data_IF_434810146519
#
_entry.id   IF_434810146519
#
_cell.length_a   1.000
_cell.length_b   1.000
_cell.length_c   1.000
_cell.angle_alpha   90.00
_cell.angle_beta   90.00
_cell.angle_gamma   90.00
#
_symmetry.space_group_name_H-M   'P 1'
#
loop_
_entity.id
_entity.type
_entity.pdbx_description
1 polymer ?
#
# COMPACT_ATOMS: atom_id res chain seq x y z
N UNK A 1 16.70 -20.01 7.28
CA UNK A 1 15.68 -20.95 8.79
C UNK A 1 16.14 -20.39 9.89
N UNK A 2 15.17 -19.37 10.40
CA UNK A 2 15.94 -18.86 11.76
C UNK A 2 16.43 -19.96 13.01
N UNK A 3 17.31 -19.14 13.39
CA UNK A 3 18.05 -19.94 14.22
C UNK A 3 17.16 -20.18 15.60
N UNK A 4 16.69 -21.69 16.20
CA UNK A 4 15.86 -22.39 17.43
C UNK A 4 16.14 -21.20 18.51
N UNK A 5 16.64 -20.28 18.64
CA UNK A 5 16.72 -19.04 20.03
C UNK A 5 17.05 -17.72 19.37
N UNK A 6 16.66 -17.60 19.02
CA UNK A 6 16.94 -16.47 18.41
C UNK A 6 15.93 -14.80 19.36
N UNK A 7 14.90 -15.30 19.59
CA UNK A 7 13.72 -14.48 20.78
C UNK A 7 13.42 -14.99 21.97
N UNK A 8 14.46 -14.86 22.94
CA UNK A 8 14.95 -15.11 24.75
C UNK A 8 14.31 -14.09 25.19
N UNK A 9 14.36 -12.64 25.11
CA UNK A 9 13.79 -11.60 25.78
C UNK A 9 13.42 -10.36 24.81
N UNK A 10 12.84 -9.07 25.57
CA UNK A 10 12.70 -8.24 24.92
C UNK A 10 13.79 -6.96 24.06
N UNK A 11 14.58 -7.62 24.39
CA UNK A 11 15.83 -6.71 23.94
C UNK A 11 16.14 -7.84 22.50
N UNK A 12 15.86 -9.18 22.30
CA UNK A 12 16.27 -9.93 20.92
C UNK A 12 14.91 -9.77 20.34
N UNK A 13 13.68 -9.71 21.23
CA UNK A 13 12.34 -9.30 20.16
C UNK A 13 12.20 -8.16 19.28
N UNK A 14 12.76 -6.83 20.03
CA UNK A 14 12.66 -5.64 19.62
C UNK A 14 13.43 -5.44 18.20
N UNK A 15 14.70 -6.28 18.40
CA UNK A 15 15.95 -6.47 16.74
C UNK A 15 14.57 -7.53 15.94
N UNK A 16 13.79 -8.25 16.63
CA UNK A 16 13.18 -9.13 15.42
C UNK A 16 12.55 -8.35 14.64
N UNK A 17 11.52 -7.34 15.27
CA UNK A 17 10.75 -6.30 14.88
C UNK A 17 11.57 -5.58 13.84
N UNK A 18 12.84 -4.62 14.71
CA UNK A 18 13.26 -3.76 13.51
C UNK A 18 13.84 -4.78 12.12
N UNK A 19 14.43 -6.13 12.08
CA UNK A 19 14.17 -6.80 10.85
C UNK A 19 13.08 -7.64 9.83
N UNK A 20 12.36 -6.88 10.75
CA UNK A 20 10.50 -6.97 10.15
C UNK A 20 10.25 -5.64 9.52
N UNK A 21 10.74 -4.61 10.13
CA UNK A 21 10.28 -3.49 9.73
C UNK A 21 11.62 -3.37 8.04
N UNK A 22 12.67 -3.62 8.23
CA UNK A 22 13.45 -3.63 7.27
C UNK A 22 12.95 -4.54 6.04
N UNK A 23 12.20 -5.54 6.42
CA UNK A 23 11.57 -6.80 5.02
C UNK A 23 10.55 -5.47 4.51
N UNK A 24 10.17 -4.23 5.33
CA UNK A 24 9.31 -3.11 4.30
C UNK A 24 10.42 -2.43 3.58
N UNK A 25 11.25 -2.25 4.07
CA UNK A 25 12.25 -1.27 2.80
C UNK A 25 12.64 -1.47 1.73
N UNK A 26 12.24 -3.20 1.33
CA UNK A 26 12.73 -4.16 0.22
C UNK A 26 12.46 -3.75 -0.87
N UNK A 27 13.48 -3.67 -2.06
CA UNK A 27 13.21 -3.24 -3.41
C UNK A 27 11.82 -3.65 -3.37
N UNK A 28 11.59 -5.34 -3.24
CA UNK A 28 10.33 -5.44 -3.99
C UNK A 28 9.27 -5.32 -2.88
N UNK A 29 9.12 -4.44 -2.11
CA UNK A 29 8.28 -4.37 -0.98
C UNK A 29 8.04 -2.57 -1.19
N UNK A 30 7.60 -1.62 -0.59
CA UNK A 30 7.62 -0.27 -0.47
C UNK A 30 8.70 0.48 -0.70
N UNK A 31 10.11 -0.11 -1.06
CA UNK A 31 11.20 0.65 -1.56
C UNK A 31 11.33 0.51 -3.01
N UNK A 32 10.20 -0.59 -3.73
CA UNK A 32 9.79 0.20 -5.59
C UNK A 32 8.76 -0.56 -5.97
N UNK A 33 9.06 -1.68 -6.23
CA UNK A 33 8.63 -2.70 -7.30
C UNK A 33 6.95 -2.38 -6.82
N UNK A 34 6.94 -2.78 -5.62
CA UNK A 34 5.29 -3.11 -4.81
C UNK A 34 4.16 -1.34 -5.14
N UNK A 35 4.86 -0.45 -4.82
CA UNK A 35 4.20 0.72 -4.81
C UNK A 35 4.34 0.82 -7.18
N UNK A 36 5.37 0.60 -7.44
CA UNK A 36 5.38 1.52 -8.93
C UNK A 36 4.47 0.49 -9.77
N UNK A 37 4.00 -1.33 -9.36
CA UNK A 37 3.24 -1.77 -10.24
C UNK A 37 1.49 -1.34 -9.99
N UNK A 38 1.28 -0.57 -9.04
CA UNK A 38 0.55 -0.70 -8.83
C UNK A 38 -0.43 0.64 -10.21
N UNK A 39 0.79 1.93 -9.63
CA UNK A 39 0.50 3.00 -11.00
C UNK A 39 0.86 1.96 -12.66
N UNK A 40 1.58 1.10 -12.82
CA UNK A 40 2.45 0.86 -14.24
C UNK A 40 0.81 -0.30 -14.43
N UNK A 41 0.36 -0.89 -13.82
CA UNK A 41 -1.00 -1.57 -14.13
C UNK A 41 -1.73 -1.12 -14.50
N UNK A 42 -2.04 0.71 -14.88
CA UNK A 42 -3.27 1.14 -14.83
C UNK A 42 -2.87 2.24 -15.90
N UNK A 43 -4.12 3.31 -15.59
CA UNK A 43 -3.48 4.13 -16.32
C UNK A 43 -2.66 6.01 -16.20
N UNK A 44 -1.90 5.50 -14.79
CA UNK A 44 -1.20 6.38 -14.34
C UNK A 44 0.31 6.55 -14.57
N UNK A 45 1.07 5.20 -14.88
CA UNK A 45 2.35 5.21 -15.20
C UNK A 45 2.21 4.41 -16.71
N UNK A 46 3.61 4.28 -17.18
CA UNK A 46 3.92 3.48 -18.33
C UNK A 46 5.42 2.94 -18.56
N UNK A 47 5.51 2.01 -18.66
CA UNK A 47 7.12 1.35 -18.55
C UNK A 47 7.63 2.71 -19.88
N UNK A 48 9.03 2.85 -19.75
CA UNK A 48 9.62 3.87 -20.48
C UNK A 48 11.39 2.90 -20.46
N UNK A 49 11.42 1.64 -19.91
CA UNK A 49 12.49 1.02 -20.05
C UNK A 49 12.58 0.35 -20.28
N UNK A 50 13.50 -1.03 -20.09
CA UNK A 50 13.87 -2.30 -21.25
C UNK A 50 13.48 -3.62 -20.20
N UNK A 51 12.56 -3.44 -19.47
CA UNK A 51 12.35 -4.53 -18.13
C UNK A 51 11.24 -5.45 -18.66
N UNK A 52 11.58 -6.16 -19.21
CA UNK A 52 10.29 -7.73 -19.70
C UNK A 52 9.42 -7.87 -18.69
N UNK A 53 9.97 -8.19 -17.29
CA UNK A 53 8.75 -7.84 -16.41
C UNK A 53 8.13 -6.67 -16.11
N UNK A 54 8.71 -5.31 -16.52
CA UNK A 54 7.53 -4.29 -16.26
C UNK A 54 6.98 -4.38 -17.41
N UNK A 55 7.29 -4.57 -19.27
CA UNK A 55 6.34 -4.57 -19.74
C UNK A 55 5.08 -5.18 -19.51
N UNK A 56 5.21 -6.20 -19.44
CA UNK A 56 4.22 -7.36 -19.12
C UNK A 56 3.31 -7.11 -18.42
N UNK A 57 3.70 -6.44 -17.22
CA UNK A 57 2.85 -5.60 -16.47
C UNK A 57 2.26 -4.20 -16.73
N UNK A 58 2.81 -3.56 -17.36
CA UNK A 58 1.93 -2.33 -18.55
C UNK A 58 1.41 -2.67 -19.02
N UNK A 59 1.22 -3.58 -20.26
CA UNK A 59 0.65 -4.05 -21.07
C UNK A 59 -0.95 -5.02 -20.56
N UNK A 60 -0.90 -5.33 -19.13
CA UNK A 60 -0.99 -6.13 -18.25
C UNK A 60 -1.45 -7.82 -19.25
N UNK A 61 -0.59 -8.22 -19.55
CA UNK A 61 -0.07 -9.38 -19.82
C UNK A 61 1.03 -10.08 -19.61
N UNK A 62 1.14 -10.54 -18.37
CA UNK A 62 1.66 -10.97 -17.59
C UNK A 62 1.81 -11.91 -17.70
N UNK A 63 2.61 -13.50 -17.45
CA UNK A 63 3.09 -14.56 -17.75
C UNK A 63 3.18 -15.12 -16.05
N UNK A 64 2.79 -16.28 -15.86
CA UNK A 64 3.24 -16.94 -14.27
C UNK A 64 4.54 -17.17 -14.23
N UNK A 65 5.55 -16.93 -15.09
CA UNK A 65 6.93 -16.80 -14.60
C UNK A 65 7.58 -15.17 -14.70
N UNK A 66 6.36 -14.17 -14.08
CA UNK A 66 6.70 -13.15 -14.31
C UNK A 66 7.64 -12.27 -13.49
N UNK A 67 9.02 -12.04 -12.99
CA UNK A 67 9.95 -11.87 -12.07
C UNK A 67 9.21 -10.66 -11.17
N UNK A 68 9.26 -9.97 -11.30
CA UNK A 68 8.29 -8.77 -10.56
C UNK A 68 7.56 -9.21 -9.80
N UNK A 69 6.37 -9.75 -9.89
CA UNK A 69 4.99 -10.61 -9.82
C UNK A 69 5.65 -11.82 -8.18
N UNK A 70 6.69 -12.08 -8.66
CA UNK A 70 7.36 -13.41 -7.70
C UNK A 70 8.03 -12.40 -6.87
N UNK A 71 8.70 -11.92 -6.89
CA UNK A 71 9.52 -11.02 -5.38
C UNK A 71 8.55 -10.37 -4.89
N UNK A 72 7.67 -9.80 -5.42
CA UNK A 72 6.81 -8.84 -4.38
C UNK A 72 5.69 -9.76 -3.36
N UNK A 73 5.42 -10.99 -4.19
CA UNK A 73 5.21 -12.49 -3.40
C UNK A 73 5.89 -12.78 -2.44
N UNK A 74 7.29 -13.09 -2.90
CA UNK A 74 8.13 -13.93 -2.04
C UNK A 74 8.81 -12.66 -0.75
N UNK A 75 8.91 -11.20 -1.14
CA UNK A 75 8.63 -10.83 0.22
C UNK A 75 7.59 -10.42 0.97
N UNK A 76 6.49 -10.31 0.87
CA UNK A 76 5.43 -10.55 1.41
C UNK A 76 5.69 -11.54 2.29
N UNK A 77 5.56 -12.65 1.94
CA UNK A 77 5.68 -13.82 2.64
C UNK A 77 6.75 -13.48 3.67
N UNK A 78 8.17 -13.50 3.22
CA UNK A 78 8.51 -13.19 4.00
C UNK A 78 9.15 -12.64 5.24
N UNK A 79 8.11 -11.17 5.17
CA UNK A 79 7.36 -10.33 5.89
C UNK A 79 6.94 -11.08 7.01
N UNK A 80 5.63 -11.92 6.41
CA UNK A 80 4.10 -12.69 7.05
C UNK A 80 4.73 -13.81 8.01
N UNK A 81 6.26 -14.39 7.59
CA UNK A 81 7.00 -15.60 8.15
C UNK A 81 7.87 -14.71 9.20
N UNK A 82 8.89 -13.48 9.37
CA UNK A 82 8.95 -13.09 10.21
C UNK A 82 8.03 -12.62 11.68
N UNK A 83 7.12 -11.93 10.81
CA UNK A 83 5.80 -11.41 12.33
C UNK A 83 5.41 -12.66 12.86
N UNK A 84 4.82 -14.29 12.00
CA UNK A 84 4.43 -15.57 12.73
C UNK A 84 5.56 -15.57 13.85
N UNK A 85 6.81 -15.56 13.59
CA UNK A 85 7.83 -15.67 14.34
C UNK A 85 8.03 -15.41 15.76
N UNK A 86 7.97 -14.02 15.12
CA UNK A 86 7.62 -13.13 16.79
C UNK A 86 6.20 -13.54 17.27
N UNK A 87 5.46 -13.69 16.97
CA UNK A 87 3.87 -13.74 17.35
C UNK A 87 4.05 -15.07 18.22
N UNK A 88 5.25 -16.53 17.66
CA UNK A 88 5.34 -17.74 18.35
C UNK A 88 6.06 -17.65 19.52
N UNK A 89 7.00 -16.65 19.60
CA UNK A 89 8.25 -16.80 20.40
C UNK A 89 8.21 -15.93 21.68
N UNK A 90 7.36 -14.29 21.29
CA UNK A 90 7.04 -13.79 22.10
C UNK A 90 5.72 -14.04 22.92
N UNK A 91 5.19 -14.37 22.13
CA UNK A 91 3.55 -15.47 22.91
C UNK A 91 4.25 -16.38 24.45
N UNK A 92 5.08 -17.14 23.94
CA UNK A 92 5.69 -18.52 24.48
C UNK A 92 6.44 -17.99 25.80
N UNK A 93 6.91 -16.90 26.23
CA UNK A 93 7.59 -16.54 26.93
C UNK A 93 7.48 -16.03 27.88
N UNK A 94 7.69 -15.96 29.58
CA UNK A 94 7.59 -15.33 30.37
C UNK A 94 7.59 -14.22 30.84
N UNK A 95 8.84 -13.78 30.36
CA UNK A 95 9.62 -12.90 30.52
C UNK A 95 9.29 -11.11 30.07
N UNK A 96 8.28 -11.76 29.73
CA UNK A 96 7.90 -10.20 29.42
C UNK A 96 6.70 -9.43 30.27
N UNK A 97 6.93 -8.46 30.63
CA UNK A 97 5.68 -7.30 31.22
C UNK A 97 4.15 -7.54 30.27
N UNK A 98 2.91 -7.04 30.27
CA UNK A 98 2.38 -7.21 29.94
C UNK A 98 1.80 -6.07 28.34
N UNK A 99 2.64 -4.50 28.80
CA UNK A 99 2.59 -3.55 27.96
C UNK A 99 3.74 -3.95 26.87
N UNK A 100 4.63 -4.00 26.74
CA UNK A 100 6.06 -4.59 26.04
C UNK A 100 5.38 -6.18 25.41
N UNK A 101 4.52 -7.31 26.19
CA UNK A 101 4.25 -8.32 25.12
C UNK A 101 3.46 -7.39 24.36
N UNK A 102 2.18 -6.90 24.84
CA UNK A 102 0.98 -6.31 23.71
C UNK A 102 1.47 -5.74 22.47
N UNK A 103 2.74 -4.29 22.72
CA UNK A 103 3.05 -3.67 21.88
C UNK A 103 3.87 -4.49 20.26
N UNK A 104 5.17 -5.54 20.88
CA UNK A 104 5.81 -6.09 20.19
C UNK A 104 4.51 -7.53 18.93
N UNK A 105 3.93 -7.86 20.14
CA UNK A 105 3.08 -8.76 19.02
C UNK A 105 1.91 -7.56 18.15
N UNK A 106 1.47 -6.88 18.92
CA UNK A 106 0.92 -6.15 18.06
C UNK A 106 1.33 -5.55 16.90
N UNK A 107 2.65 -5.14 17.03
CA UNK A 107 3.52 -4.71 16.05
C UNK A 107 3.25 -5.45 14.66
N UNK A 108 3.88 -7.03 15.35
CA UNK A 108 3.89 -7.90 14.32
C UNK A 108 2.56 -8.37 13.74
N UNK A 109 0.99 -8.37 14.37
CA UNK A 109 -0.03 -8.25 13.95
C UNK A 109 -0.38 -7.31 13.25
N UNK A 110 0.06 -6.23 12.90
CA UNK A 110 -0.28 -5.35 12.02
C UNK A 110 0.90 -5.36 10.88
N UNK A 111 2.18 -5.76 10.72
CA UNK A 111 2.53 -5.92 9.26
C UNK A 111 2.07 -7.27 9.11
N UNK A 112 1.03 -8.07 9.49
CA UNK A 112 1.03 -9.72 8.77
C UNK A 112 -0.43 -9.19 8.39
N UNK A 113 -0.98 -8.10 9.28
CA UNK A 113 -2.79 -7.64 8.38
C UNK A 113 -2.38 -7.02 6.89
N UNK A 114 -0.89 -5.86 6.89
CA UNK A 114 -0.60 -5.21 5.82
C UNK A 114 -0.12 -6.05 4.88
N UNK A 115 1.15 -6.76 5.06
CA UNK A 115 1.06 -8.10 4.02
C UNK A 115 -0.48 -8.86 2.97
N UNK A 116 -1.16 -9.53 3.82
CA UNK A 116 -1.94 -9.89 3.31
C UNK A 116 -2.97 -8.98 2.75
N UNK A 117 -3.11 -7.84 3.40
CA UNK A 117 -3.44 -6.63 2.21
C UNK A 117 -3.24 -6.27 0.82
N UNK A 118 -1.74 -6.34 1.01
CA UNK A 118 -1.44 -6.00 0.17
C UNK A 118 -1.20 -7.21 -0.96
N UNK A 119 -1.04 -8.30 -0.86
CA UNK A 119 -0.79 -9.65 -1.26
C UNK A 119 -2.87 -10.05 -2.22
N UNK A 120 -3.92 -10.14 -1.21
CA UNK A 120 -4.88 -9.94 -2.08
C UNK A 120 -5.41 -8.80 -2.88
N UNK A 121 -4.91 -7.43 -2.65
CA UNK A 121 -5.21 -6.78 -3.61
C UNK A 121 -4.81 -7.43 -5.15
N UNK A 122 -3.55 -7.86 -4.94
CA UNK A 122 -3.00 -8.47 -6.12
C UNK A 122 -3.14 -9.41 -6.94
N UNK A 123 -3.41 -10.46 -6.25
CA UNK A 123 -3.40 -12.07 -6.43
C UNK A 123 -4.60 -12.44 -5.92
N UNK A 124 -5.53 -11.94 -5.22
CA UNK A 124 -6.93 -12.10 -5.25
C UNK A 124 -6.94 -13.49 -4.04
N UNK A 125 -7.78 -14.25 -3.73
CA UNK A 125 -7.25 -15.45 -2.91
C UNK A 125 -5.87 -16.14 -2.62
N UNK A 126 -5.03 -15.72 -1.59
CA UNK A 126 -3.91 -16.40 -0.84
C UNK A 126 -3.84 -17.47 0.04
N UNK A 127 -2.47 -18.01 -0.10
CA UNK A 127 -2.38 -18.97 1.36
C UNK A 127 -2.40 -18.22 2.60
N UNK A 128 -3.35 -18.72 3.62
CA UNK A 128 -3.07 -18.34 5.43
C UNK A 128 -2.26 -19.17 5.83
N UNK A 129 -0.65 -18.37 5.62
CA UNK A 129 0.27 -19.24 6.60
C UNK A 129 0.66 -18.25 8.08
N UNK A 130 -0.15 -19.23 9.02
CA UNK A 130 -0.30 -18.46 10.72
C UNK A 130 1.17 -18.52 11.58
N UNK A 131 1.41 -19.36 10.92
CA UNK A 131 2.74 -19.93 11.84
C UNK A 131 3.87 -19.83 11.28
N UNK A 132 4.88 -19.59 11.79
CA UNK A 132 6.73 -20.11 11.32
C UNK A 132 6.26 -21.25 10.33
N UNK A 133 7.34 -20.92 9.36
CA UNK A 133 7.99 -21.86 8.29
C UNK A 133 8.81 -22.49 9.08
N UNK A 134 8.69 -24.06 9.80
CA UNK A 134 10.21 -24.41 10.43
C UNK A 134 10.45 -25.73 9.40
N UNK A 135 10.16 -25.89 7.91
CA UNK A 135 10.28 -27.09 7.38
C UNK A 135 10.31 -26.77 5.78
N UNK A 136 11.19 -27.26 5.18
CA UNK A 136 11.27 -27.04 3.62
C UNK A 136 9.75 -27.31 2.97
N UNK A 137 9.49 -28.36 3.53
CA UNK A 137 8.29 -29.57 3.03
C UNK A 137 6.56 -28.63 3.33
N UNK A 138 7.03 -27.99 4.28
CA UNK A 138 5.59 -27.21 4.98
C UNK A 138 4.38 -26.61 3.54
N UNK A 139 5.39 -26.25 2.69
CA UNK A 139 4.56 -25.44 1.54
C UNK A 139 4.03 -26.22 0.56
N UNK A 140 4.49 -27.55 0.60
CA UNK A 140 3.80 -28.81 -0.05
C UNK A 140 2.34 -28.81 -0.51
N UNK A 141 1.96 -28.68 1.13
CA UNK A 141 0.17 -28.83 1.44
C UNK A 141 -0.43 -27.60 1.36
N UNK A 142 -0.16 -26.20 0.89
CA UNK A 142 -0.50 -24.95 0.81
C UNK A 142 -1.77 -25.25 -0.01
N UNK A 143 -2.90 -24.60 0.20
CA UNK A 143 -3.85 -24.20 -0.64
C UNK A 143 -4.22 -22.48 -0.69
N UNK A 144 -4.83 -21.92 -1.53
CA UNK A 144 -5.28 -21.07 -1.44
C UNK A 144 -6.39 -20.44 -0.49
N UNK A 145 -6.52 -19.85 0.25
CA UNK A 145 -7.69 -19.04 1.27
C UNK A 145 -8.70 -18.29 0.01
N UNK A 146 -9.77 -17.96 0.12
CA UNK A 146 -10.84 -17.26 -0.31
C UNK A 146 -10.44 -15.94 -0.09
N UNK A 147 -10.47 -14.94 -1.19
CA UNK A 147 -10.65 -13.13 -0.52
C UNK A 147 -11.23 -12.98 0.90
N UNK A 148 -12.29 -13.56 0.65
CA UNK A 148 -13.25 -13.28 1.66
C UNK A 148 -12.35 -13.92 3.59
N UNK A 149 -11.80 -15.07 3.27
CA UNK A 149 -11.30 -15.87 4.06
C UNK A 149 -9.93 -14.60 4.17
N UNK A 150 -9.61 -14.19 3.91
CA UNK A 150 -8.27 -13.40 4.01
C UNK A 150 -8.34 -12.30 4.52
N UNK A 151 -9.31 -11.55 3.93
CA UNK A 151 -10.34 -10.41 4.65
C UNK A 151 -10.33 -10.78 6.45
N UNK A 152 -11.15 -11.57 6.44
CA UNK A 152 -11.15 -12.00 7.82
C UNK A 152 -10.19 -11.93 8.53
N UNK A 153 -9.28 -12.52 7.99
CA UNK A 153 -8.07 -13.28 9.11
C UNK A 153 -7.26 -11.74 9.54
N UNK A 154 -7.06 -10.79 8.29
CA UNK A 154 -6.71 -9.30 8.11
C UNK A 154 -7.37 -8.60 9.52
N UNK A 155 -8.75 -8.50 9.58
CA UNK A 155 -9.75 -8.07 10.38
C UNK A 155 -9.05 -8.43 11.93
N UNK A 156 -9.23 -9.91 11.99
CA UNK A 156 -8.78 -10.34 13.62
C UNK A 156 -6.70 -10.30 13.45
N UNK A 157 -6.32 -9.96 13.02
CA UNK A 157 -4.89 -9.40 13.60
C UNK A 157 -5.10 -8.16 13.37
N UNK A 158 -5.95 -6.97 13.13
CA UNK A 158 -6.08 -5.76 13.50
C UNK A 158 -6.94 -5.83 14.62
N UNK A 159 -7.91 -6.42 15.19
CA UNK A 159 -7.93 -6.67 16.37
C UNK A 159 -7.31 -6.89 17.18
N UNK A 160 -6.38 -7.79 17.33
CA UNK A 160 -5.43 -7.94 17.66
C UNK A 160 -4.19 -6.64 17.92
N UNK A 161 -3.30 -6.42 17.05
CA UNK A 161 -2.89 -5.42 17.08
C UNK A 161 -3.92 -3.91 18.20
N UNK A 162 -4.64 -3.72 17.79
CA UNK A 162 -5.70 -2.67 18.48
C UNK A 162 -5.84 -3.40 20.10
N UNK A 163 -5.63 -4.36 20.36
CA UNK A 163 -5.68 -4.41 22.13
C UNK A 163 -4.49 -4.84 22.31
N UNK A 164 -3.04 -4.71 21.69
CA UNK A 164 -1.60 -4.83 22.04
C UNK A 164 -0.82 -3.37 21.89
N UNK A 165 -1.36 -2.50 20.90
CA UNK A 165 -0.65 -1.27 20.84
C UNK A 165 -1.12 0.09 21.44
N UNK A 166 0.35 0.64 22.40
CA UNK A 166 0.11 1.36 23.29
C UNK A 166 0.55 2.74 22.65
N UNK A 167 1.42 3.11 21.83
CA UNK A 167 2.24 4.58 21.08
C UNK A 167 0.89 4.62 20.49
N UNK A 168 0.45 5.40 20.14
CA UNK A 168 -0.38 7.28 19.74
C UNK A 168 0.58 7.74 19.15
N UNK A 169 1.96 7.41 18.74
CA UNK A 169 2.45 8.99 18.54
C UNK A 169 3.08 8.97 17.14
N UNK A 170 3.97 7.46 17.17
CA UNK A 170 5.25 7.03 15.95
C UNK A 170 4.42 7.11 14.66
N UNK A 171 5.17 7.38 13.57
CA UNK A 171 4.48 7.28 12.47
C UNK A 171 5.58 6.35 11.30
N UNK A 172 6.70 6.11 12.46
CA UNK A 172 7.90 4.85 11.81
C UNK A 172 7.74 3.23 12.25
N UNK A 173 7.11 3.29 13.74
CA UNK A 173 6.30 1.98 13.67
C UNK A 173 5.04 2.30 13.64
N UNK A 174 4.31 1.19 14.29
CA UNK A 174 3.08 1.13 14.34
C UNK A 174 2.63 1.31 15.35
N UNK A 175 1.19 2.67 15.20
CA UNK A 175 0.71 3.26 16.39
C UNK A 175 -0.92 3.47 16.34
N UNK A 176 -1.30 2.80 17.50
CA UNK A 176 -3.04 3.10 17.67
C UNK A 176 -3.68 3.23 16.28
N UNK A 177 -3.43 4.56 15.71
CA UNK A 177 -3.57 5.47 14.66
C UNK A 177 -3.56 4.84 13.44
N UNK A 178 -2.60 4.09 13.02
CA UNK A 178 -1.98 3.51 12.10
C UNK A 178 -2.60 1.96 12.03
N UNK A 179 -3.25 1.22 13.35
CA UNK A 179 -3.71 0.16 13.16
C UNK A 179 -5.63 0.53 12.51
N UNK A 180 -6.11 1.41 12.96
CA UNK A 180 -6.94 2.10 12.63
C UNK A 180 -7.33 2.83 11.22
N UNK A 181 -6.40 3.30 10.70
CA UNK A 181 -6.29 3.99 9.41
C UNK A 181 -6.07 2.68 8.44
N UNK A 182 -5.51 1.80 8.74
CA UNK A 182 -5.37 0.51 8.02
C UNK A 182 -7.07 -0.66 7.95
N UNK A 183 -7.48 -0.32 9.48
CA UNK A 183 -8.44 -0.83 9.64
C UNK A 183 -9.84 -0.33 8.12
N UNK A 184 -9.64 1.45 8.61
CA UNK A 184 -9.99 1.72 7.59
C UNK A 184 -10.44 1.36 6.19
N UNK A 185 -9.22 1.27 5.90
CA UNK A 185 -8.54 1.14 4.52
C UNK A 185 -9.53 -0.61 3.71
N UNK A 186 -9.18 -1.31 4.86
CA UNK A 186 -9.21 -2.60 4.98
C UNK A 186 -11.09 -2.54 4.20
N UNK A 187 -11.81 -2.36 5.46
CA UNK A 187 -12.83 -2.29 5.27
C UNK A 187 -13.95 -1.13 4.38
N UNK A 188 -13.37 -0.16 3.46
CA UNK A 188 -13.42 -0.36 2.07
C UNK A 188 -13.21 -0.70 0.94
N UNK A 189 -12.11 -1.51 1.28
CA UNK A 189 -12.32 -3.01 0.47
C UNK A 189 -13.23 -4.22 0.24
N UNK A 190 -13.28 -4.55 1.91
CA UNK A 190 -14.57 -5.39 1.82
C UNK A 190 -16.00 -5.11 1.55
N UNK A 191 -15.75 -3.34 1.58
CA UNK A 191 -17.39 -3.19 1.22
C UNK A 191 -18.18 -2.65 2.43
N UNK A 192 -17.61 -2.82 3.45
CA UNK A 192 -18.25 -2.22 4.96
C UNK A 192 -18.16 -0.39 4.84
N UNK A 193 -18.50 -0.17 4.51
CA UNK A 193 -18.46 1.57 3.99
C UNK A 193 -18.97 2.31 5.59
N UNK A 194 -19.72 1.29 6.63
CA UNK A 194 -20.03 1.95 7.60
C UNK A 194 -18.88 1.77 8.56
N UNK A 195 -18.49 0.67 8.48
CA UNK A 195 -17.08 -0.03 9.47
C UNK A 195 -16.13 1.23 8.95
N UNK A 196 -16.29 1.59 7.33
CA UNK A 196 -15.08 2.33 6.84
C UNK A 196 -15.34 3.47 7.64
N UNK A 197 -16.74 4.01 7.52
CA UNK A 197 -16.86 5.24 7.95
C UNK A 197 -16.48 6.23 9.21
N UNK A 198 -16.76 4.88 10.49
CA UNK A 198 -16.39 5.13 11.93
C UNK A 198 -15.13 5.05 12.01
N UNK A 199 -13.86 4.11 11.05
CA UNK A 199 -12.66 4.03 11.84
C UNK A 199 -11.83 5.11 11.03
N UNK A 200 -12.05 5.65 9.86
CA UNK A 200 -11.82 6.89 9.00
C UNK A 200 -11.94 8.00 9.97
N UNK A 201 -13.41 8.19 11.03
CA UNK A 201 -13.63 9.44 11.55
C UNK A 201 -12.87 9.43 12.91
N UNK A 202 -12.83 8.30 12.94
CA UNK A 202 -11.49 7.76 14.63
C UNK A 202 -10.53 8.37 13.98
N UNK A 203 -10.25 8.11 13.03
CA UNK A 203 -8.39 8.27 12.88
C UNK A 203 -8.56 9.97 12.93
N UNK A 204 -9.24 11.09 12.40
CA UNK A 204 -9.89 12.23 12.36
C UNK A 204 -9.70 12.60 13.66
N UNK A 205 -10.84 12.34 14.42
CA UNK A 205 -10.93 12.83 15.73
C UNK A 205 -10.36 12.92 16.84
N UNK A 206 -9.63 11.08 17.16
CA UNK A 206 -9.34 11.07 18.35
C UNK A 206 -7.40 11.45 17.85
N UNK A 207 -6.64 11.53 17.01
CA UNK A 207 -5.07 11.47 16.37
C UNK A 207 -5.21 13.04 16.10
N UNK A 208 -3.88 13.24 16.44
CA UNK A 208 -3.22 14.88 15.62
C UNK A 208 -2.81 15.04 14.32
N UNK A 209 -3.31 14.38 13.71
CA UNK A 209 -3.43 14.33 11.96
C UNK A 209 -4.17 15.37 11.68
N UNK A 210 -3.06 16.15 10.48
CA UNK A 210 -4.08 17.79 9.87
C UNK A 210 -3.56 17.36 8.32
N UNK A 211 -4.18 17.72 7.46
CA UNK A 211 -3.48 17.69 5.57
C UNK A 211 -2.49 19.16 6.28
N UNK A 212 -1.46 18.70 5.48
CA UNK A 212 -0.88 19.92 5.54
C UNK A 212 -0.95 20.92 4.76
N UNK A 213 -1.07 22.26 4.70
CA UNK A 213 -1.22 23.64 3.69
C UNK A 213 -1.26 23.49 2.44
N UNK A 214 0.06 22.55 2.23
CA UNK A 214 -0.08 22.73 1.02
C UNK A 214 0.50 21.17 0.45
N UNK A 215 0.34 20.61 -0.60
CA UNK A 215 0.58 19.51 -1.30
C UNK A 215 1.88 19.48 -1.69
N UNK A 216 2.86 20.15 -1.68
CA UNK A 216 4.07 19.59 -2.04
C UNK A 216 4.89 19.43 -1.02
N UNK A 217 4.12 20.10 0.35
CA UNK A 217 4.97 19.93 1.76
C UNK A 217 4.91 18.47 2.20
N UNK A 218 4.44 17.51 1.69
CA UNK A 218 4.13 16.03 1.88
C UNK A 218 5.42 15.48 1.36
N UNK A 219 5.61 15.90 0.13
CA UNK A 219 6.97 15.27 -0.66
C UNK A 219 8.77 15.97 0.37
N UNK A 220 8.66 15.81 0.80
CA UNK A 220 10.37 16.53 0.92
C UNK A 220 11.06 15.83 1.17
N UNK A 221 12.73 15.91 0.25
CA UNK A 221 13.61 15.43 -0.22
C UNK A 221 14.56 14.73 1.19
N UNK A 222 14.32 15.44 2.05
CA UNK A 222 14.91 14.70 3.50
C UNK A 222 14.30 13.82 4.25
N UNK A 223 13.00 13.50 4.06
CA UNK A 223 12.52 12.45 4.53
C UNK A 223 11.75 13.06 5.65
N UNK A 224 11.73 14.44 6.42
CA UNK A 224 10.64 14.84 7.02
C UNK A 224 9.56 14.63 7.44
N UNK A 225 8.78 14.27 8.65
CA UNK A 225 7.37 13.78 9.20
C UNK A 225 6.51 14.78 9.03
N UNK A 226 5.75 14.73 8.30
CA UNK A 226 4.44 15.86 8.37
C UNK A 226 3.66 15.40 9.55
N UNK A 227 2.44 16.73 9.57
CA UNK A 227 1.40 15.82 9.93
C UNK A 227 0.03 15.10 9.14
N UNK A 228 0.19 15.01 7.94
CA UNK A 228 -0.37 13.46 7.01
C UNK A 228 0.21 12.51 7.70
N UNK A 229 1.53 11.89 7.94
CA UNK A 229 2.30 11.08 8.10
C UNK A 229 1.43 9.86 9.28
N UNK A 230 1.02 8.86 8.72
CA UNK A 230 0.41 7.94 9.95
C UNK A 230 1.29 7.05 9.90
N UNK A 231 1.41 6.22 8.95
CA UNK A 231 2.49 5.25 8.86
C UNK A 231 3.30 5.25 7.67
N UNK A 232 4.61 5.30 8.19
CA UNK A 232 6.21 5.45 7.06
C UNK A 232 7.06 4.60 6.87
N UNK A 233 7.07 4.34 5.79
CA UNK A 233 8.29 3.08 5.81
C UNK A 233 9.63 3.77 5.29
N UNK A 234 10.75 3.91 6.22
CA UNK A 234 11.67 4.82 5.66
C UNK A 234 12.97 4.23 5.44
N UNK A 235 13.32 4.91 4.57
CA UNK A 235 14.49 4.78 3.40
C UNK A 235 15.52 5.18 4.22
N UNK A 236 16.92 4.54 4.09
CA UNK A 236 18.10 5.13 4.00
C UNK A 236 18.87 4.83 2.83
N UNK A 237 20.24 5.87 2.84
CA UNK A 237 21.41 5.93 1.34
C UNK A 237 22.18 4.52 1.61
N UNK A 238 21.68 3.29 2.25
CA UNK A 238 22.67 2.11 2.43
C UNK A 238 21.94 0.91 1.81
N UNK A 239 22.46 0.64 1.02
CA UNK A 239 22.24 -1.30 1.04
C UNK A 239 20.67 -1.36 -0.09
N UNK A 240 20.18 -1.96 0.86
CA UNK A 240 18.89 -2.91 -0.04
C UNK A 240 17.72 -1.62 0.77
N UNK A 241 17.99 -0.70 1.65
CA UNK A 241 16.97 0.04 2.26
C UNK A 241 16.81 1.62 1.77
N UNK A 242 17.30 1.27 0.39
CA UNK A 242 16.99 2.72 -0.62
C UNK A 242 15.86 2.58 -1.00
N UNK A 243 15.23 4.21 -1.22
CA UNK A 243 14.04 4.42 -1.96
C UNK A 243 14.63 4.58 -3.69
N UNK A 244 13.44 3.73 -4.40
CA UNK A 244 14.37 3.40 -6.12
C UNK A 244 13.16 4.55 -6.48
N UNK A 245 12.12 4.85 -5.76
CA UNK A 245 10.88 5.46 -6.53
C UNK A 245 10.95 6.79 -7.67
N UNK A 246 11.77 7.61 -6.50
CA UNK A 246 12.10 9.01 -7.58
C UNK A 246 13.52 8.31 -8.59
N UNK A 247 14.52 7.41 -8.37
CA UNK A 247 15.16 6.83 -9.27
C UNK A 247 14.92 6.50 -10.68
N UNK A 248 13.44 5.43 -10.53
CA UNK A 248 13.09 4.79 -11.67
C UNK A 248 11.63 5.87 -12.19
N UNK A 249 11.57 6.97 -11.76
CA UNK A 249 10.56 7.90 -12.43
C UNK A 249 11.29 9.18 -12.98
N UNK A 250 12.74 9.68 -12.53
CA UNK A 250 13.54 10.58 -13.11
C UNK A 250 13.89 10.90 -14.10
N UNK A 251 13.96 11.43 -14.77
CA UNK A 251 14.66 11.60 -16.37
C UNK A 251 16.18 11.38 -16.04
N UNK A 252 16.65 11.08 -17.12
CA UNK A 252 18.53 10.65 -17.13
C UNK A 252 18.82 12.01 -17.10
N UNK A 253 18.54 13.11 -17.11
CA UNK A 253 19.32 13.86 -17.01
C UNK A 253 19.08 14.58 -15.85
N UNK A 254 18.37 13.92 -15.41
CA UNK A 254 18.49 14.75 -13.63
C UNK A 254 19.08 13.40 -12.65
N UNK A 255 19.57 12.04 -13.21
CA UNK A 255 20.38 11.29 -12.30
C UNK A 255 19.59 10.16 -12.07
N UNK A 256 18.55 10.02 -12.76
CA UNK A 256 17.19 8.67 -12.79
C UNK A 256 17.82 7.75 -13.75
N UNK A 257 16.77 6.49 -13.97
CA UNK A 257 16.54 5.32 -14.75
C UNK A 257 16.17 5.98 -16.06
N UNK A 258 15.04 6.83 -15.80
CA UNK A 258 13.67 6.92 -16.46
C UNK A 258 12.95 5.69 -17.19
N UNK A 259 13.14 5.12 -15.94
CA UNK A 259 12.11 3.81 -16.49
C UNK A 259 10.85 3.17 -16.19
N UNK A 260 10.48 4.50 -15.89
CA UNK A 260 8.91 4.55 -15.75
C UNK A 260 8.66 6.14 -15.63
N UNK A 261 7.45 6.37 -16.46
CA UNK A 261 7.14 7.94 -16.96
C UNK A 261 5.70 7.80 -15.92
N UNK A 262 5.01 8.76 -16.14
CA UNK A 262 3.58 8.96 -15.91
C UNK A 262 2.54 9.33 -17.34
N UNK A 263 1.67 8.70 -17.76
CA UNK A 263 0.89 8.54 -18.48
C UNK A 263 0.78 10.10 -19.08
N UNK A 264 -0.14 10.31 -20.52
CA UNK A 264 -0.65 11.15 -20.93
C UNK A 264 -1.95 11.58 -20.30
N UNK A 265 -2.56 10.44 -19.71
CA UNK A 265 -4.09 10.16 -19.34
C UNK A 265 -3.97 10.97 -18.33
N UNK A 266 -3.00 10.28 -16.77
CA UNK A 266 -2.50 11.16 -16.00
C UNK A 266 -2.56 12.65 -16.08
N UNK A 267 -1.44 13.07 -17.03
CA UNK A 267 -1.20 14.63 -17.17
C UNK A 267 -2.59 15.08 -17.19
N UNK A 268 -3.18 14.90 -18.39
CA UNK A 268 -4.50 15.64 -18.46
C UNK A 268 -5.51 15.68 -17.79
N UNK A 269 -5.70 14.68 -16.46
CA UNK A 269 -6.75 14.58 -15.75
C UNK A 269 -6.22 15.47 -14.37
N UNK A 270 -5.35 16.53 -14.57
CA UNK A 270 -5.16 17.33 -13.41
C UNK A 270 -5.66 18.80 -14.16
N UNK A 271 -6.15 19.55 -13.50
CA UNK A 271 -6.11 21.06 -13.72
C UNK A 271 -5.16 21.51 -13.99
N UNK A 272 -4.85 22.79 -14.52
CA UNK A 272 -3.46 23.60 -15.17
C UNK A 272 -3.12 23.89 -13.49
N UNK A 273 -4.19 24.25 -12.54
CA UNK A 273 -3.80 25.18 -11.38
C UNK A 273 -3.57 24.11 -9.98
N UNK A 274 -3.79 22.47 -10.50
CA UNK A 274 -3.63 21.71 -9.42
C UNK A 274 -2.20 21.24 -8.97
N UNK A 275 -1.82 21.67 -7.46
CA UNK A 275 -0.35 21.71 -7.18
C UNK A 275 -0.07 20.13 -7.57
N UNK A 276 -0.88 19.63 -7.61
CA UNK A 276 -0.18 17.42 -7.10
C UNK A 276 -0.20 17.33 -8.81
N UNK A 277 -0.60 17.98 -9.95
CA UNK A 277 -0.06 18.03 -11.34
C UNK A 277 1.33 18.86 -11.73
N UNK A 278 1.06 19.66 -10.60
CA UNK A 278 2.64 20.20 -11.21
C UNK A 278 3.45 19.81 -10.25
N UNK A 279 3.23 19.31 -9.10
CA UNK A 279 4.59 18.43 -8.36
C UNK A 279 4.66 17.15 -8.57
N UNK A 280 3.96 16.44 -9.02
CA UNK A 280 3.58 15.03 -9.79
C UNK A 280 4.57 14.69 -11.17
N UNK A 281 4.77 15.66 -11.67
CA UNK A 281 4.77 15.69 -13.50
C UNK A 281 5.60 16.76 -13.82
N UNK A 282 6.89 16.62 -13.96
CA UNK A 282 7.55 17.44 -14.88
C UNK A 282 8.35 17.01 -15.72
N UNK A 283 9.21 17.99 -16.74
CA UNK A 283 9.90 17.80 -18.36
C UNK A 283 10.78 18.18 -18.16
N UNK A 284 11.41 17.45 -18.97
CA UNK A 284 12.99 17.37 -19.90
C UNK A 284 13.05 17.76 -21.13
N UNK A 285 12.86 18.82 -21.90
CA UNK A 285 12.30 19.14 -22.88
C UNK A 285 11.34 18.88 -23.34
N UNK A 286 10.53 17.83 -24.33
CA UNK A 286 9.14 17.38 -24.24
C UNK A 286 9.36 16.14 -23.57
N UNK A 287 9.90 15.47 -23.07
CA UNK A 287 9.58 14.17 -21.98
C UNK A 287 9.26 14.25 -20.88
N UNK A 288 7.90 14.13 -20.56
CA UNK A 288 7.13 14.43 -18.58
C UNK A 288 8.31 12.85 -18.03
N UNK A 289 8.28 12.90 -16.96
CA UNK A 289 8.72 12.02 -15.63
C UNK A 289 7.97 12.41 -14.35
N UNK A 290 8.09 11.58 -13.74
CA UNK A 290 7.62 11.28 -12.43
C UNK A 290 8.54 12.16 -11.45
N UNK A 291 8.03 13.25 -10.82
CA UNK A 291 8.89 13.66 -10.09
C UNK A 291 8.11 14.18 -8.43
N UNK A 292 7.11 13.49 -8.20
CA UNK A 292 6.60 13.32 -6.62
C UNK A 292 7.54 12.89 -5.73
N UNK A 293 8.21 11.87 -5.78
CA UNK A 293 9.63 11.50 -5.18
C UNK A 293 10.82 12.56 -6.05
N UNK A 294 11.79 13.47 -4.85
CA UNK A 294 12.73 13.83 -5.51
C UNK A 294 14.08 13.17 -5.20
N UNK A 295 14.57 12.65 -3.98
CA UNK A 295 15.65 12.08 -3.92
C UNK A 295 16.50 10.95 -4.31
N UNK A 296 17.30 11.54 -5.34
CA UNK A 296 18.06 10.85 -6.04
C UNK A 296 19.13 9.80 -4.96
N UNK A 297 19.20 9.86 -3.94
CA UNK A 297 19.86 9.61 -2.95
C UNK A 297 19.45 8.39 -2.21
N UNK A 298 17.72 8.36 -2.45
CA UNK A 298 17.20 7.02 -1.83
C UNK A 298 16.73 7.12 -0.66
N UNK A 299 16.42 8.30 -0.02
CA UNK A 299 16.33 8.84 1.09
C UNK A 299 14.97 9.48 1.44
N UNK A 300 14.18 9.48 0.62
CA UNK A 300 13.06 9.35 0.50
C UNK A 300 12.01 8.41 1.27
N UNK A 301 11.45 8.85 2.55
CA UNK A 301 10.61 7.74 2.85
C UNK A 301 9.12 7.62 2.45
N UNK A 302 8.49 6.49 2.51
CA UNK A 302 7.28 6.23 2.13
C UNK A 302 6.20 5.98 2.61
N UNK A 303 5.20 7.08 2.73
CA UNK A 303 3.87 7.21 3.37
C UNK A 303 2.93 5.86 3.03
N UNK A 304 3.02 4.91 3.65
CA UNK A 304 1.96 3.76 3.97
C UNK A 304 0.85 3.72 4.13
N UNK A 305 0.21 4.95 5.32
CA UNK A 305 -0.81 5.51 5.32
C UNK A 305 -0.48 7.12 5.41
N UNK A 306 -1.34 7.64 5.23
CA UNK A 306 -1.42 9.39 5.42
C UNK A 306 -2.84 9.67 5.84
N UNK A 307 -3.26 11.10 5.79
CA UNK A 307 -4.18 11.22 6.06
C UNK A 307 -5.11 11.89 4.98
N UNK A 308 -4.85 11.82 3.92
CA UNK A 308 -5.17 12.62 2.39
C UNK A 308 -6.12 11.18 2.01
N UNK A 309 -5.47 10.13 2.25
CA UNK A 309 -5.90 8.53 1.58
C UNK A 309 -7.14 8.89 2.66
N UNK A 310 -6.84 9.01 3.96
CA UNK A 310 -7.82 8.73 5.25
C UNK A 310 -8.85 9.74 5.05
N UNK A 311 -9.33 10.85 4.73
CA UNK A 311 -10.09 11.65 4.34
C UNK A 311 -10.88 11.17 2.77
N UNK A 312 -10.46 10.83 2.08
CA UNK A 312 -11.26 10.15 0.95
C UNK A 312 -11.59 8.47 0.78
N UNK A 313 -11.12 7.90 1.72
CA UNK A 313 -11.52 6.64 2.32
C UNK A 313 -12.86 7.52 3.34
N UNK A 314 -13.21 8.11 3.93
CA UNK A 314 -14.48 8.78 4.71
C UNK A 314 -15.53 8.96 3.91
N UNK A 315 -15.14 10.02 2.43
CA UNK A 315 -15.94 10.50 1.53
C UNK A 315 -16.53 9.60 0.65
N UNK A 316 -15.38 8.45 0.40
CA UNK A 316 -16.33 7.27 -0.54
C UNK A 316 -17.23 6.72 0.33
N UNK A 317 -16.74 6.46 1.18
CA UNK A 317 -17.96 6.01 2.64
C UNK A 317 -19.33 6.38 2.87
N UNK A 318 -19.44 7.86 3.26
CA UNK A 318 -19.99 8.31 3.47
C UNK A 318 -20.96 8.38 1.61
N UNK A 319 -20.36 8.80 0.66
CA UNK A 319 -21.24 8.76 -0.18
C UNK A 319 -21.70 7.46 -0.58
N UNK A 320 -21.60 6.35 -0.24
CA UNK A 320 -22.19 4.91 -0.50
C UNK A 320 -23.45 4.84 0.63
N UNK A 321 -23.25 5.40 1.39
CA UNK A 321 -24.31 5.59 2.54
C UNK A 321 -25.36 6.34 2.27
N UNK A 322 -24.97 7.43 1.53
CA UNK A 322 -25.95 8.35 1.16
C UNK A 322 -25.77 9.73 1.51
N UNK A 323 -25.22 9.73 2.10
CA UNK A 323 -24.45 11.36 3.35
C UNK A 323 -23.99 11.99 2.07
N UNK A 324 -24.67 12.16 0.83
CA UNK A 324 -23.74 13.34 -0.41
C UNK A 324 -23.22 14.35 -0.30
N UNK A 325 -24.08 15.22 1.29
CA UNK A 325 -23.33 16.59 1.35
C UNK A 325 -21.68 16.24 1.98
N UNK A 326 -22.09 15.75 3.18
CA UNK A 326 -20.98 15.44 4.00
C UNK A 326 -19.26 14.96 3.00
N UNK A 327 -20.23 13.83 2.25
CA UNK A 327 -18.70 13.37 1.25
C UNK A 327 -18.17 14.22 0.82
N UNK A 328 -18.85 15.21 -0.16
CA UNK A 328 -18.80 16.31 -0.75
C UNK A 328 -17.88 17.20 0.01
N UNK A 329 -18.32 17.38 1.26
CA UNK A 329 -17.34 18.21 2.38
C UNK A 329 -16.10 17.62 2.51
N UNK A 330 -16.04 15.97 2.83
CA UNK A 330 -14.96 15.44 3.04
C UNK A 330 -13.63 15.30 1.73
N UNK A 331 -14.40 15.17 0.34
CA UNK A 331 -13.54 15.15 -0.55
C UNK A 331 -13.10 16.72 -0.80
N UNK A 332 -13.55 17.71 -0.80
CA UNK A 332 -13.23 18.77 -1.15
C UNK A 332 -12.33 19.36 -0.24
N UNK A 333 -11.53 18.66 0.79
CA UNK A 333 -10.73 19.51 1.51
C UNK A 333 -9.25 18.71 1.21
N UNK A 334 -9.11 17.75 0.52
CA UNK A 334 -7.94 17.47 -0.27
C UNK A 334 -8.08 18.17 -1.53
N UNK A 335 -9.04 18.41 -2.53
CA UNK A 335 -8.80 19.85 -3.34
C UNK A 335 -8.70 21.46 -3.50
N UNK A 336 -9.07 21.90 -1.80
CA UNK A 336 -8.88 23.20 -1.48
C UNK A 336 -7.35 23.25 -1.12
N UNK A 337 -6.75 22.03 -0.30
CA UNK A 337 -5.49 21.73 -0.33
C UNK A 337 -4.27 21.86 -1.37
N UNK A 338 -5.13 21.24 -2.47
CA UNK A 338 -4.56 21.13 -3.74
C UNK A 338 -4.27 22.15 -4.75
N UNK A 339 -5.01 23.16 -3.97
CA UNK A 339 -5.89 24.51 -5.24
C UNK A 339 -6.39 24.11 -6.43
N UNK A 340 -6.87 23.00 -6.67
CA UNK A 340 -7.60 22.44 -7.61
C UNK A 340 -9.37 22.83 -7.89
N UNK A 341 -9.82 22.53 -8.36
CA UNK A 341 -11.75 23.20 -8.77
C UNK A 341 -12.50 22.55 -7.66
N UNK A 342 -12.92 22.97 -6.99
CA UNK A 342 -13.97 22.46 -6.01
C UNK A 342 -15.62 21.69 -6.38
N UNK A 343 -15.84 20.43 -6.35
CA UNK A 343 -16.68 19.81 -6.64
C UNK A 343 -17.71 20.22 -5.84
N UNK A 344 -18.88 20.89 -6.71
CA UNK A 344 -20.36 21.01 -6.07
C UNK A 344 -20.92 20.14 -5.79
N UNK A 345 -22.39 19.60 -5.29
CA UNK A 345 -22.93 18.54 -5.08
C UNK A 345 -24.09 18.91 -6.15
N UNK A 346 -24.78 20.29 -5.92
CA UNK A 346 -25.92 20.79 -6.81
C UNK A 346 -26.55 18.89 -7.02
N UNK A 347 -26.96 18.72 -8.61
CA UNK A 347 -28.24 18.36 -8.67
C UNK A 347 -27.60 16.40 -8.70
N UNK A 348 -26.11 16.61 -8.65
CA UNK A 348 -25.47 15.38 -8.77
C UNK A 348 -25.88 14.08 -8.15
N UNK A 349 -26.16 12.71 -8.70
CA UNK A 349 -26.48 11.79 -7.61
C UNK A 349 -25.66 11.03 -7.32
N UNK A 350 -26.18 10.31 -6.31
CA UNK A 350 -25.11 9.39 -5.46
C UNK A 350 -24.00 8.59 -6.48
N UNK A 351 -24.38 8.14 -7.58
CA UNK A 351 -22.97 8.10 -8.45
C UNK A 351 -22.02 8.70 -8.92
N UNK A 352 -22.38 9.49 -9.35
CA UNK A 352 -21.48 10.82 -10.13
C UNK A 352 -20.79 11.16 -8.45
N UNK A 353 -21.47 11.27 -7.46
CA UNK A 353 -20.02 11.92 -6.67
C UNK A 353 -19.31 10.58 -5.95
N UNK A 354 -19.89 9.32 -6.26
CA UNK A 354 -18.69 8.36 -6.01
C UNK A 354 -17.92 8.21 -7.18
N UNK A 355 -18.31 8.82 -8.35
CA UNK A 355 -17.66 9.19 -9.73
C UNK A 355 -16.32 10.19 -9.66
N UNK A 356 -16.78 10.95 -8.65
CA UNK A 356 -15.97 12.09 -8.38
C UNK A 356 -15.15 11.74 -7.34
N UNK A 357 -15.30 11.11 -6.19
CA UNK A 357 -14.12 10.87 -5.12
C UNK A 357 -13.48 9.91 -5.77
N UNK A 358 -13.53 9.28 -6.59
CA UNK A 358 -13.13 7.57 -6.67
C UNK A 358 -11.73 8.72 -8.46
N UNK A 359 -12.27 9.70 -9.21
CA UNK A 359 -11.20 10.58 -9.66
C UNK A 359 -10.10 11.29 -9.12
N UNK A 360 -10.89 12.25 -7.74
CA UNK A 360 -10.01 12.81 -6.33
C UNK A 360 -9.09 11.87 -6.02
N UNK A 361 -9.39 10.40 -5.65
CA UNK A 361 -8.53 9.51 -5.63
C UNK A 361 -6.93 9.03 -6.11
N UNK A 362 -7.73 9.00 -7.65
CA UNK A 362 -6.58 9.13 -8.10
C UNK A 362 -5.97 10.03 -8.26
N UNK A 363 -5.85 11.54 -8.52
CA UNK A 363 -4.93 12.59 -8.56
C UNK A 363 -4.33 12.72 -6.97
N UNK A 364 -5.03 12.49 -6.13
CA UNK A 364 -4.48 12.48 -4.44
C UNK A 364 -3.43 11.57 -4.66
N UNK A 365 -3.85 10.06 -5.09
CA UNK A 365 -3.09 9.15 -4.26
C UNK A 365 -2.25 8.89 -5.79
N UNK A 366 -1.60 9.06 -6.78
CA UNK A 366 -0.77 9.33 -8.46
C UNK A 366 0.79 9.03 -7.76
N UNK A 367 1.10 7.67 -8.37
CA UNK A 367 2.54 7.48 -8.15
C UNK A 367 2.59 6.95 -6.75
N UNK A 368 1.52 6.61 -5.79
CA UNK A 368 1.27 5.86 -4.91
C UNK A 368 0.92 4.57 -4.65
N UNK A 369 0.83 4.00 -5.87
CA UNK A 369 0.74 2.59 -5.85
C UNK A 369 -1.22 2.02 -5.79
N UNK A 370 -2.06 3.00 -5.64
CA UNK A 370 -3.33 2.59 -5.69
C UNK A 370 -4.31 2.64 -6.30
N UNK A 371 -3.65 2.86 -7.71
CA UNK A 371 -4.76 3.40 -8.94
C UNK A 371 -4.97 1.86 -8.94
N UNK A 372 -4.03 0.73 -9.49
CA UNK A 372 -4.60 -0.23 -9.54
C UNK A 372 -5.59 -0.98 -8.49
N UNK A 373 -4.91 -1.29 -7.65
CA UNK A 373 -6.23 -1.33 -6.69
C UNK A 373 -7.32 -1.08 -6.26
N UNK A 374 -7.55 0.19 -6.48
CA UNK A 374 -9.02 1.01 -7.15
C UNK A 374 -10.10 0.49 -7.79
N UNK A 375 -8.74 0.77 -8.80
CA UNK A 375 -9.74 -0.05 -10.30
C UNK A 375 -10.44 -1.74 -9.85
N UNK A 376 -9.37 -2.51 -9.70
CA UNK A 376 -9.72 -3.64 -9.36
C UNK A 376 -11.13 -3.59 -8.28
N UNK A 377 -11.01 -3.43 -7.49
CA UNK A 377 -11.97 -3.66 -5.91
C UNK A 377 -13.30 -2.53 -6.74
N UNK A 378 -13.56 -1.71 -7.28
CA UNK A 378 -14.56 -1.26 -7.83
C UNK A 378 -15.24 -1.83 -9.08
N UNK A 379 -14.26 -2.81 -9.27
CA UNK A 379 -15.05 -3.52 -10.57
C UNK A 379 -14.89 -3.16 -12.13
N UNK A 380 -14.00 -2.19 -12.00
CA UNK A 380 -14.03 -0.92 -13.66
C UNK A 380 -12.59 -1.69 -14.13
N UNK A 381 -11.54 -2.17 -13.58
CA UNK A 381 -10.54 -2.12 -14.42
C UNK A 381 -10.29 -2.54 -16.09
N UNK A 382 -11.21 -3.82 -16.24
CA UNK A 382 -11.52 -4.14 -17.88
C UNK A 382 -11.70 -3.20 -18.32
N UNK A 383 -12.81 -2.38 -18.07
CA UNK A 383 -13.14 -1.21 -18.98
C UNK A 383 -12.33 0.05 -19.20
N UNK A 384 -12.15 0.47 -17.76
CA UNK A 384 -11.01 1.52 -17.99
C UNK A 384 -9.41 1.42 -18.61
N UNK A 385 -8.94 0.29 -18.62
CA UNK A 385 -7.44 -0.23 -19.36
C UNK A 385 -7.92 -0.96 -20.62
N UNK A 386 -9.77 -0.81 -20.95
CA UNK A 386 -9.26 -1.74 -22.52
C UNK A 386 -8.76 -3.58 -22.18
N UNK A 387 -8.99 -4.28 -20.78
CA UNK A 387 -8.25 -5.32 -21.16
C UNK A 387 -9.02 -6.50 -20.72
N UNK A 388 -8.68 -7.89 -21.04
CA UNK A 388 -9.81 -9.19 -20.41
C UNK A 388 -9.52 -8.78 -19.13
N UNK A 389 -11.20 -9.33 -18.00
CA UNK A 389 -11.51 -9.61 -17.01
C UNK A 389 -11.00 -10.16 -16.22
N UNK A 390 -10.13 -10.80 -17.05
CA UNK A 390 -9.28 -12.25 -16.34
C UNK A 390 -7.66 -11.75 -15.75
N UNK A 391 -7.63 -10.53 -17.05
CA UNK A 391 -6.47 -9.61 -16.58
C UNK A 391 -6.14 -9.09 -15.17
N UNK A 392 -7.27 -9.12 -14.55
CA UNK A 392 -8.05 -8.20 -13.19
C UNK A 392 -6.94 -8.56 -12.13
N UNK A 393 -6.52 -9.59 -12.06
CA UNK A 393 -5.66 -10.10 -11.01
C UNK A 393 -4.04 -10.96 -11.40
N UNK A 394 -3.16 -10.76 -10.41
CA UNK A 394 -1.61 -10.85 -10.86
C UNK A 394 -1.65 -12.59 -11.03
N UNK A 395 -0.49 -13.49 -12.03
CA UNK A 395 -0.68 -14.77 -11.79
C UNK A 395 -0.42 -15.12 -10.25
N UNK A 396 -0.50 -16.17 -9.88
CA UNK A 396 -0.19 -17.02 -9.01
C UNK A 396 1.65 -17.71 -9.38
N UNK A 397 2.66 -17.09 -8.82
CA UNK A 397 3.75 -17.60 -9.49
C UNK A 397 4.00 -19.10 -9.74
N UNK A 398 4.35 -18.99 -10.78
CA UNK A 398 5.00 -20.49 -11.21
C UNK A 398 5.54 -21.53 -10.32
N UNK A 399 6.58 -20.90 -9.56
CA UNK A 399 7.54 -21.12 -8.77
C UNK A 399 6.80 -22.38 -7.52
N UNK A 400 5.89 -20.83 -7.38
CA UNK A 400 4.81 -21.58 -5.87
C UNK A 400 4.09 -23.03 -6.35
N UNK A 401 3.60 -22.99 -7.32
CA UNK A 401 2.46 -23.95 -7.78
C UNK A 401 3.48 -25.24 -8.01
N UNK A 402 4.63 -25.37 -8.62
CA UNK A 402 4.96 -25.92 -8.72
C UNK A 402 5.79 -27.10 -7.16
N UNK A 403 5.94 -25.97 -6.50
CA UNK A 403 6.37 -26.73 -4.91
C UNK A 403 5.20 -27.04 -4.19
N UNK A 404 3.86 -26.04 -4.28
CA UNK A 404 2.72 -26.59 -4.07
C UNK A 404 1.84 -27.09 -4.53
N UNK A 405 1.58 -28.12 -5.03
CA UNK A 405 0.03 -28.61 -6.25
C UNK A 405 -1.29 -28.01 -5.98
N UNK A 406 -1.38 -27.91 -4.63
CA UNK A 406 -2.65 -27.76 -4.13
C UNK A 406 -2.80 -25.67 -4.54
N UNK A 407 -2.20 -25.67 -4.74
CA UNK A 407 -1.99 -24.38 -5.29
C UNK A 407 -2.83 -23.50 -6.44
N UNK A 408 -3.93 -23.26 -6.78
CA UNK A 408 -4.88 -23.32 -7.87
C UNK A 408 -3.90 -21.63 -8.79
N UNK A 409 -4.00 -21.61 -10.20
CA UNK A 409 -3.59 -20.31 -11.18
C UNK A 409 -4.98 -20.15 -10.93
N UNK A 410 -4.80 -18.26 -11.25
CA UNK A 410 -5.44 -17.25 -11.23
C UNK A 410 -5.99 -17.30 -13.11
N UNK A 411 -7.66 -17.47 -13.04
CA UNK A 411 -8.06 -17.43 -14.74
C UNK A 411 -7.37 -16.67 -15.05
N UNK A 412 -6.76 -17.10 -16.45
CA UNK A 412 -6.05 -16.46 -17.37
C UNK A 412 -4.49 -16.81 -17.94
N UNK A 413 -4.06 -17.22 -16.96
CA UNK A 413 -2.51 -17.71 -16.81
C UNK A 413 -2.06 -18.94 -16.99
#
# INVERSE_FOLDING_TARGET
IPTPNAITDSTSARAALAGMYHGLQSLSSYGSDFVEVGDLSSDNAENSGTSTSYAEIDDNAMHAFNGTALSIWSQAYDNINRANEILDKVGALNNFDADTRGQITGEAYFVRALMYHDLVKYYGGVPLQLHPTTDATAGASLTRATVATVYDQILKDLDSAQAGIIDSASTTTVSAGAVRALRARVLLYKGDYAGAESEAAAVEDDFSYELVSSYPDLFTVTGTETSEDIFRVIATPIGDQQSYLSYDYFAKARGGTYTLRPTTNLLAAYDPNDLRGQWNISFAGSRRYGSKYRSITGTEHFPVLRLGEIVLIRAEALARLNRLPEAVAEMNRTQVRANAPIFSLGSNTQQQVIDAIVAERRLELALEGDRWPDLVRLGIAATVLDIDPTQTLYPIPQSEIDVAPGLTQNPGY
#
